data_IF_164793268103
#
_entry.id   IF_164793268103
#
_cell.length_a   1.000
_cell.length_b   1.000
_cell.length_c   1.000
_cell.angle_alpha   90.00
_cell.angle_beta   90.00
_cell.angle_gamma   90.00
#
_symmetry.space_group_name_H-M   'P 1'
#
loop_
_entity.id
_entity.type
_entity.pdbx_description
1 polymer ?
#
# COMPACT_ATOMS: atom_id res chain seq x y z
N UNK A 1 -2.19 28.35 -25.53
CA UNK A 1 -1.04 27.91 -24.39
C UNK A 1 -1.81 26.89 -23.72
N UNK A 2 -2.45 26.39 -24.23
CA UNK A 2 -3.22 25.32 -23.64
C UNK A 2 -3.24 23.77 -23.34
N UNK A 3 -2.40 23.06 -23.91
CA UNK A 3 -2.09 21.71 -23.79
C UNK A 3 -2.06 21.41 -21.45
N UNK A 4 -1.19 22.36 -20.92
CA UNK A 4 -0.82 22.62 -19.61
C UNK A 4 -2.04 22.26 -18.76
N UNK A 5 -3.09 23.35 -18.87
CA UNK A 5 -3.90 22.82 -18.20
C UNK A 5 -4.97 21.54 -18.16
N UNK A 6 -5.02 20.55 -19.65
CA UNK A 6 -5.51 19.79 -19.69
C UNK A 6 -5.12 18.33 -18.23
N UNK A 7 -3.55 18.33 -18.99
CA UNK A 7 -2.78 17.51 -17.86
C UNK A 7 -2.99 17.49 -16.16
N UNK A 8 -3.27 18.81 -16.04
CA UNK A 8 -2.88 19.25 -14.39
C UNK A 8 -4.56 18.96 -13.80
N UNK A 9 -5.99 18.79 -14.91
CA UNK A 9 -7.23 18.59 -14.12
C UNK A 9 -7.57 16.70 -14.22
N UNK A 10 -6.07 15.90 -14.70
CA UNK A 10 -6.63 14.63 -14.69
C UNK A 10 -6.03 14.22 -13.31
N UNK A 11 -4.63 14.35 -13.34
CA UNK A 11 -4.04 13.84 -12.30
C UNK A 11 -4.89 14.45 -10.40
N UNK A 12 -5.74 15.52 -10.71
CA UNK A 12 -6.57 15.56 -9.37
C UNK A 12 -7.44 14.69 -8.98
N UNK A 13 -8.33 13.37 -9.58
CA UNK A 13 -8.86 12.85 -9.83
C UNK A 13 -9.00 11.42 -8.75
N UNK A 14 -7.90 11.40 -9.02
CA UNK A 14 -7.72 9.39 -8.31
C UNK A 14 -7.49 9.31 -6.99
N UNK A 15 -6.99 10.81 -6.30
CA UNK A 15 -7.01 10.35 -4.75
C UNK A 15 -7.64 10.29 -3.98
N UNK A 16 -9.20 10.35 -4.01
CA UNK A 16 -10.17 10.35 -2.95
C UNK A 16 -11.05 9.44 -2.59
N UNK A 17 -11.13 8.40 -3.52
CA UNK A 17 -11.86 7.65 -3.27
C UNK A 17 -11.40 6.13 -2.58
N UNK A 18 -10.30 6.28 -2.47
CA UNK A 18 -9.31 4.96 -2.14
C UNK A 18 -9.20 5.13 -0.28
N UNK A 19 -9.41 6.36 -0.09
CA UNK A 19 -9.22 6.62 1.43
C UNK A 19 -10.14 5.73 2.47
N UNK A 20 -11.48 5.49 2.24
CA UNK A 20 -12.67 5.27 3.18
C UNK A 20 -12.37 3.88 3.52
N UNK A 21 -11.34 2.38 2.94
CA UNK A 21 -11.66 1.27 3.19
C UNK A 21 -10.13 1.17 4.12
N UNK A 22 -9.42 2.11 4.73
CA UNK A 22 -8.69 2.25 5.25
C UNK A 22 -8.71 1.85 6.96
N UNK A 23 -9.61 2.26 7.34
CA UNK A 23 -10.19 2.33 8.69
C UNK A 23 -10.76 0.84 8.68
N UNK A 24 -11.32 -0.30 7.93
CA UNK A 24 -11.57 -1.07 7.63
C UNK A 24 -10.67 -2.25 7.50
N UNK A 25 -9.25 -1.91 6.51
CA UNK A 25 -8.27 -2.81 6.73
C UNK A 25 -7.08 -2.32 7.95
N UNK A 26 -7.37 -1.88 8.83
CA UNK A 26 -6.36 -0.99 9.77
C UNK A 26 -6.67 -0.60 11.56
N UNK A 27 -7.87 -0.96 11.86
CA UNK A 27 -8.55 -0.46 12.62
C UNK A 27 -7.83 -1.55 13.94
N UNK A 28 -7.36 -3.07 13.76
CA UNK A 28 -7.02 -3.43 15.00
C UNK A 28 -5.49 -3.13 15.07
N UNK A 29 -4.57 -1.76 14.50
CA UNK A 29 -3.71 -1.75 14.46
C UNK A 29 -3.64 -0.09 14.81
N UNK A 30 -4.47 0.77 15.13
CA UNK A 30 -5.00 1.90 15.01
C UNK A 30 -4.34 2.10 16.95
N UNK A 31 -5.55 1.40 16.94
CA UNK A 31 -5.21 1.74 19.07
C UNK A 31 -4.32 1.68 19.91
N UNK A 32 -3.19 0.65 19.29
CA UNK A 32 -1.47 0.59 19.67
C UNK A 32 -1.12 1.74 20.00
N UNK A 33 -1.62 3.09 18.96
CA UNK A 33 -0.93 4.10 18.92
C UNK A 33 -1.48 5.10 19.55
N UNK A 34 -3.10 5.03 20.21
CA UNK A 34 -3.58 6.21 21.30
C UNK A 34 -2.99 6.25 22.66
N UNK A 35 -2.88 7.05 23.01
CA UNK A 35 -2.96 7.65 24.64
C UNK A 35 -4.02 7.67 25.37
N UNK A 36 -5.03 7.43 24.62
CA UNK A 36 -6.23 7.52 25.34
C UNK A 36 -7.11 6.12 25.15
N UNK A 37 -8.58 6.11 25.23
CA UNK A 37 -9.56 5.23 25.01
C UNK A 37 -9.31 3.74 25.35
N UNK A 38 -10.42 2.90 25.44
CA UNK A 38 -10.34 1.50 25.14
C UNK A 38 -10.41 0.87 24.14
N UNK A 39 -9.22 0.36 23.73
CA UNK A 39 -8.69 -0.15 22.21
C UNK A 39 -9.96 -1.21 21.55
N UNK A 40 -10.71 -1.86 22.37
CA UNK A 40 -11.74 -2.29 21.68
C UNK A 40 -12.85 -2.14 21.24
N UNK A 41 -12.71 -0.49 21.88
CA UNK A 41 -14.22 0.17 21.86
C UNK A 41 -13.47 1.06 20.53
N UNK A 42 -12.35 1.41 20.20
CA UNK A 42 -11.81 2.12 19.34
C UNK A 42 -12.07 1.30 17.75
N UNK A 43 -11.63 -0.23 18.09
CA UNK A 43 -11.48 -0.75 16.89
C UNK A 43 -12.98 -1.19 16.30
N UNK A 44 -13.97 -1.30 17.61
CA UNK A 44 -15.44 -1.86 16.94
C UNK A 44 -15.68 -0.20 16.38
N UNK A 45 -15.80 0.79 17.15
CA UNK A 45 -16.40 1.98 16.79
C UNK A 45 -15.79 2.10 15.31
N UNK A 46 -14.25 2.32 15.16
CA UNK A 46 -13.43 2.61 13.69
C UNK A 46 -14.55 1.94 12.21
N UNK A 47 -14.54 0.36 12.81
CA UNK A 47 -14.90 -0.89 11.78
C UNK A 47 -16.16 -0.36 11.46
N UNK A 48 -17.07 0.44 11.84
CA UNK A 48 -18.35 0.97 11.53
C UNK A 48 -18.05 2.24 10.50
N UNK A 49 -17.34 2.78 10.83
CA UNK A 49 -17.17 4.06 9.67
C UNK A 49 -16.69 4.06 8.24
N UNK A 50 -18.01 4.01 7.58
CA UNK A 50 -17.35 4.36 5.66
C UNK A 50 -16.75 5.21 5.03
N UNK A 51 -16.78 6.73 6.19
CA UNK A 51 -15.98 7.66 5.64
C UNK A 51 -14.86 8.22 6.55
N UNK A 52 -14.17 8.97 6.07
CA UNK A 52 -13.10 9.79 7.05
C UNK A 52 -13.40 11.02 7.10
N UNK A 53 -14.16 11.00 8.17
CA UNK A 53 -15.12 11.96 8.70
C UNK A 53 -13.85 12.53 10.24
N UNK A 54 -13.34 13.61 10.28
CA UNK A 54 -12.59 13.60 11.56
C UNK A 54 -13.80 13.95 12.74
N UNK A 55 -14.80 14.49 12.36
CA UNK A 55 -16.29 14.22 13.60
C UNK A 55 -16.61 13.20 13.53
N UNK A 56 -16.93 11.88 12.87
CA UNK A 56 -17.02 10.61 13.41
C UNK A 56 -16.35 9.92 14.01
N UNK A 57 -14.89 9.98 13.81
CA UNK A 57 -13.60 9.80 14.04
C UNK A 57 -13.27 10.12 15.34
N UNK A 58 -13.74 11.42 15.78
CA UNK A 58 -13.72 12.00 17.14
C UNK A 58 -14.50 11.59 18.14
N UNK A 59 -15.60 11.29 17.36
CA UNK A 59 -16.82 10.52 18.09
C UNK A 59 -16.40 9.34 18.43
N UNK A 60 -15.53 8.39 18.05
CA UNK A 60 -15.35 7.08 18.34
C UNK A 60 -14.21 7.05 19.91
N UNK A 61 -13.58 8.51 19.36
CA UNK A 61 -12.57 8.44 20.61
C UNK A 61 -13.20 8.90 21.97
N UNK A 62 -14.26 9.98 21.79
CA UNK A 62 -15.02 9.85 22.66
C UNK A 62 -16.11 8.97 23.37
N UNK A 63 -16.84 8.44 23.20
CA UNK A 63 -16.75 6.93 23.11
C UNK A 63 -16.01 5.72 23.89
N UNK A 64 -14.89 5.61 23.11
CA UNK A 64 -13.85 4.90 23.60
C UNK A 64 -13.74 5.24 24.95
N UNK A 65 -13.61 7.07 25.82
CA UNK A 65 -13.38 7.25 27.42
C UNK A 65 -12.48 8.56 27.11
N UNK A 66 -11.97 9.02 25.69
CA UNK A 66 -10.99 10.09 25.87
C UNK A 66 -11.59 11.59 26.05
N UNK A 67 -11.14 12.24 26.58
CA UNK A 67 -11.73 13.85 26.90
C UNK A 67 -11.96 14.49 25.41
N UNK A 68 -12.60 15.48 24.99
CA UNK A 68 -12.98 15.68 23.91
C UNK A 68 -11.71 16.49 23.13
N UNK A 69 -10.63 16.92 23.99
CA UNK A 69 -9.13 18.02 23.48
C UNK A 69 -8.57 16.59 22.99
N UNK A 70 -8.36 15.69 23.90
CA UNK A 70 -7.53 14.40 23.33
C UNK A 70 -8.25 13.57 22.06
N UNK A 71 -9.51 13.39 21.99
CA UNK A 71 -10.01 12.77 20.85
C UNK A 71 -9.68 13.72 20.16
N UNK A 72 -9.85 15.03 19.58
CA UNK A 72 -9.34 15.21 18.50
C UNK A 72 -8.34 15.16 17.99
N UNK A 73 -7.17 15.53 18.96
CA UNK A 73 -5.82 15.58 18.43
C UNK A 73 -5.56 14.02 18.17
N UNK A 74 -6.04 12.95 19.10
CA UNK A 74 -6.55 11.36 18.26
C UNK A 74 -6.53 11.25 16.71
N UNK A 75 -7.60 11.67 16.56
CA UNK A 75 -8.71 12.16 15.54
C UNK A 75 -7.63 11.96 14.11
N UNK A 76 -7.30 13.41 14.46
CA UNK A 76 -6.12 13.87 13.33
C UNK A 76 -5.02 12.99 13.29
N UNK A 77 -4.18 12.02 14.33
CA UNK A 77 -3.35 11.76 14.08
C UNK A 77 -3.69 10.37 13.57
N UNK A 78 -4.54 9.51 13.86
CA UNK A 78 -5.16 8.75 13.33
C UNK A 78 -5.50 8.97 11.86
N UNK A 79 -5.98 9.87 11.11
CA UNK A 79 -6.03 10.06 10.15
C UNK A 79 -5.09 10.33 9.21
N UNK A 80 -3.91 11.01 9.99
CA UNK A 80 -2.91 11.54 9.04
C UNK A 80 -2.01 9.77 9.40
N UNK A 81 -2.15 8.88 10.08
CA UNK A 81 -1.47 7.92 10.03
C UNK A 81 -2.32 6.43 9.03
N UNK A 82 -3.19 6.96 8.63
CA UNK A 82 -4.24 6.12 7.84
C UNK A 82 -3.41 6.48 6.50
N UNK A 83 -3.30 7.91 6.41
CA UNK A 83 -3.08 8.12 4.74
C UNK A 83 -1.78 7.65 4.73
N UNK A 84 -1.12 7.84 5.94
CA UNK A 84 0.77 7.12 5.22
C UNK A 84 0.15 5.52 5.20
N UNK A 85 -0.23 5.15 5.83
CA UNK A 85 -0.23 3.20 5.66
C UNK A 85 -1.16 3.49 3.90
N UNK A 86 -1.90 4.36 3.67
CA UNK A 86 -2.62 3.94 2.16
C UNK A 86 -1.88 4.18 0.92
N UNK A 87 -0.81 5.60 1.43
CA UNK A 87 0.71 5.69 0.62
C UNK A 87 1.65 4.07 0.38
N UNK A 88 1.65 4.05 1.45
CA UNK A 88 2.53 2.56 1.27
C UNK A 88 2.34 1.55 0.97
N UNK A 89 0.39 1.32 1.10
CA UNK A 89 0.25 0.11 0.46
C UNK A 89 0.39 0.47 -1.56
N UNK A 90 -0.71 2.05 -1.81
CA UNK A 90 0.00 2.41 -3.59
C UNK A 90 1.21 1.87 -3.82
N UNK A 91 2.26 2.18 -2.78
CA UNK A 91 3.22 1.83 -3.57
C UNK A 91 3.80 0.45 -3.37
N UNK A 92 3.51 -0.38 -2.57
CA UNK A 92 3.89 -2.17 -2.49
C UNK A 92 2.19 -2.14 -3.35
N UNK A 93 1.56 -1.92 -4.39
CA UNK A 93 1.02 -2.37 -5.35
C UNK A 93 1.29 -1.76 -6.55
N UNK A 94 1.89 -0.68 -6.76
CA UNK A 94 2.53 -0.39 -7.63
C UNK A 94 3.99 -1.29 -7.92
N UNK A 95 4.48 -1.78 -6.79
CA UNK A 95 5.66 -2.40 -6.99
C UNK A 95 5.16 -3.85 -7.54
N UNK A 96 3.71 -4.03 -7.38
CA UNK A 96 2.72 -5.23 -7.89
C UNK A 96 2.18 -5.61 -9.03
N UNK A 97 1.52 -4.30 -9.74
CA UNK A 97 0.29 -3.58 -10.21
C UNK A 97 0.37 -3.44 -11.81
N UNK A 98 2.09 -3.79 -12.30
CA UNK A 98 2.15 -3.50 -13.72
C UNK A 98 1.47 -4.69 -14.75
N UNK A 99 0.67 -5.37 -14.48
CA UNK A 99 0.15 -6.36 -14.99
C UNK A 99 -0.77 -6.76 -14.45
N UNK A 100 -2.14 -6.25 -15.59
CA UNK A 100 -3.41 -6.59 -15.78
C UNK A 100 -4.29 -4.98 -16.49
N UNK A 101 -4.22 -5.61 -17.82
CA UNK A 101 -5.49 -5.23 -18.97
C UNK A 101 -5.49 -6.12 -20.04
N UNK A 102 -6.18 -7.39 -20.10
CA UNK A 102 -6.97 -7.83 -20.42
C UNK A 102 -7.43 -7.60 -22.00
N UNK A 103 -7.62 -8.78 -22.64
CA UNK A 103 -8.61 -8.29 -23.95
C UNK A 103 -9.10 -9.77 -24.50
N UNK A 104 -10.12 -10.36 -23.98
CA UNK A 104 -10.75 -11.57 -25.33
C UNK A 104 -10.98 -11.59 -26.65
N UNK A 105 -10.42 -12.70 -26.53
CA UNK A 105 -11.27 -13.36 -28.17
C UNK A 105 -10.84 -14.48 -28.64
N UNK A 106 -11.36 -15.62 -29.15
CA UNK A 106 -11.64 -16.82 -29.34
C UNK A 106 -10.69 -17.36 -30.76
N UNK A 107 -11.16 -18.89 -30.34
CA UNK A 107 -10.63 -19.67 -31.58
C UNK A 107 -9.15 -19.68 -32.52
N UNK A 108 -9.02 -20.92 -33.01
CA UNK A 108 -9.40 -22.36 -33.46
C UNK A 108 -8.14 -23.45 -33.90
N UNK A 109 -7.89 -24.61 -33.34
CA UNK A 109 -7.78 -25.50 -34.35
C UNK A 109 -6.10 -25.93 -33.50
N UNK A 110 -5.63 -27.17 -33.93
CA UNK A 110 -6.25 -28.81 -34.29
C UNK A 110 -4.83 -29.35 -33.94
N UNK A 111 -5.17 -30.75 -33.36
CA UNK A 111 -4.88 -31.87 -34.22
C UNK A 111 -3.93 -32.60 -33.44
N UNK A 112 -3.35 -34.10 -33.43
CA UNK A 112 -2.55 -34.63 -33.55
C UNK A 112 -1.88 -34.84 -31.77
N UNK A 113 -1.59 -35.66 -30.79
CA UNK A 113 -2.20 -37.45 -30.76
C UNK A 113 -1.31 -38.45 -30.78
N UNK A 114 -1.59 -39.18 -30.04
CA UNK A 114 -0.25 -40.69 -29.78
C UNK A 114 0.26 -40.17 -28.79
N UNK A 115 0.51 -41.34 -27.40
CA UNK A 115 -0.42 -42.38 -26.47
C UNK A 115 -0.09 -42.88 -25.74
N UNK A 116 -0.94 -43.43 -24.59
CA UNK A 116 -1.96 -44.33 -24.53
C UNK A 116 -3.01 -43.82 -23.49
N UNK A 117 -2.76 -45.02 -22.64
CA UNK A 117 -3.99 -44.94 -21.57
C UNK A 117 -3.93 -45.09 -19.86
N UNK A 118 -4.87 -45.26 -19.29
CA UNK A 118 -5.72 -45.50 -19.20
C UNK A 118 -7.02 -44.62 -18.28
N UNK A 119 -8.42 -44.66 -19.24
CA UNK A 119 -9.62 -44.11 -18.27
C UNK A 119 -10.35 -44.66 -17.38
N UNK A 120 -10.69 -43.74 -15.89
CA UNK A 120 -12.56 -43.61 -16.01
C UNK A 120 -12.71 -42.86 -16.29
N UNK A 121 -13.76 -42.45 -17.10
CA UNK A 121 -14.62 -41.44 -17.48
C UNK A 121 -15.57 -40.49 -16.58
N UNK A 122 -15.56 -39.48 -16.08
CA UNK A 122 -16.47 -38.46 -15.85
C UNK A 122 -16.05 -37.19 -16.49
N UNK A 123 -16.52 -36.65 -17.48
CA UNK A 123 -16.04 -35.20 -18.20
C UNK A 123 -15.34 -33.71 -17.21
N UNK A 124 -15.32 -33.31 -18.17
CA UNK A 124 -14.96 -31.40 -17.97
C UNK A 124 -14.17 -31.05 -17.13
N UNK A 125 -13.43 -29.69 -17.79
CA UNK A 125 -12.72 -28.95 -17.05
C UNK A 125 -11.11 -29.14 -16.89
N UNK A 126 -10.52 -28.20 -17.93
CA UNK A 126 -9.13 -27.46 -18.44
C UNK A 126 -8.61 -27.33 -16.90
N UNK A 127 -8.53 -28.23 -15.80
CA UNK A 127 -8.08 -27.90 -14.70
C UNK A 127 -7.79 -28.56 -13.60
N UNK A 128 -6.08 -29.04 -13.95
CA UNK A 128 -4.75 -29.91 -13.57
C UNK A 128 -3.80 -30.44 -13.37
N UNK A 129 -2.88 -29.27 -14.21
CA UNK A 129 -1.92 -29.05 -14.23
C UNK A 129 -1.55 -28.38 -13.02
N UNK A 130 -0.37 -29.11 -11.86
CA UNK A 130 -0.72 -28.43 -10.54
C UNK A 130 -0.02 -27.43 -10.34
N UNK A 131 -0.97 -26.16 -10.55
CA UNK A 131 0.05 -24.49 -10.36
C UNK A 131 1.20 -24.56 -9.29
N UNK A 132 1.29 -25.08 -8.05
CA UNK A 132 2.51 -25.38 -6.53
C UNK A 132 3.26 -26.71 -6.96
N UNK A 133 4.10 -26.54 -7.34
CA UNK A 133 5.66 -27.80 -6.63
C UNK A 133 5.44 -27.99 -5.35
N UNK A 134 5.41 -28.92 -5.38
CA UNK A 134 5.61 -29.14 -3.24
C UNK A 134 7.14 -29.64 -3.30
N UNK A 135 8.08 -28.74 -2.49
CA UNK A 135 9.06 -29.11 -2.31
C UNK A 135 9.37 -29.80 -0.36
N UNK A 136 9.84 -30.78 -0.64
CA UNK A 136 9.75 -31.66 0.86
C UNK A 136 11.25 -30.63 1.49
N UNK A 137 11.24 -30.01 2.62
CA UNK A 137 12.38 -29.35 3.28
C UNK A 137 12.27 -29.69 4.09
N UNK A 138 13.49 -30.62 4.99
CA UNK A 138 13.90 -30.77 6.75
C UNK A 138 13.73 -29.70 7.24
N UNK A 139 13.35 -29.07 8.13
CA UNK A 139 13.70 -27.96 8.85
C UNK A 139 13.82 -28.80 10.41
N UNK A 140 14.98 -28.14 11.43
CA UNK A 140 15.08 -28.33 12.47
C UNK A 140 14.77 -27.85 13.60
N UNK A 141 13.55 -28.17 14.18
CA UNK A 141 12.52 -27.35 15.10
C UNK A 141 12.95 -27.81 16.41
N UNK A 142 13.82 -26.90 17.30
CA UNK A 142 14.34 -26.94 18.61
C UNK A 142 12.81 -26.29 19.70
N UNK A 143 12.66 -26.85 20.95
CA UNK A 143 12.08 -26.24 21.81
C UNK A 143 13.29 -25.31 22.41
N UNK A 144 12.24 -24.83 23.34
CA UNK A 144 12.99 -23.34 23.91
C UNK A 144 12.65 -23.04 25.47
N UNK A 145 13.51 -23.65 26.44
CA UNK A 145 13.34 -23.48 27.53
C UNK A 145 13.85 -22.59 28.38
N UNK A 146 12.89 -21.69 28.55
CA UNK A 146 13.69 -20.37 30.07
C UNK A 146 13.73 -20.87 31.59
N UNK A 147 15.13 -20.85 31.60
CA UNK A 147 15.21 -21.45 33.10
C UNK A 147 16.50 -20.31 33.68
N UNK A 148 15.62 -19.85 34.96
CA UNK A 148 16.61 -19.09 35.86
C UNK A 148 16.50 -17.68 34.92
N UNK A 149 15.60 -17.27 33.85
CA UNK A 149 15.75 -16.17 33.34
C UNK A 149 16.75 -16.21 31.69
N UNK A 150 17.30 -17.20 31.74
CA UNK A 150 18.06 -17.30 30.20
C UNK A 150 17.13 -18.14 29.74
N UNK A 151 17.59 -18.06 28.44
CA UNK A 151 16.92 -19.37 27.11
C UNK A 151 17.79 -20.22 26.65
N UNK A 152 17.56 -21.64 27.13
CA UNK A 152 18.18 -22.34 26.53
C UNK A 152 17.60 -23.09 25.47
N UNK A 153 18.45 -23.17 24.46
CA UNK A 153 17.71 -24.73 23.83
C UNK A 153 17.62 -25.69 23.78
N UNK A 154 16.92 -26.51 24.28
CA UNK A 154 16.15 -27.98 24.46
C UNK A 154 16.61 -28.47 22.83
N UNK A 155 16.36 -30.09 22.91
CA UNK A 155 16.56 -31.15 21.93
C UNK A 155 16.18 -30.60 20.67
N UNK A 156 16.89 -30.29 19.43
CA UNK A 156 16.02 -30.12 18.17
C UNK A 156 15.29 -31.37 17.64
N UNK A 157 13.99 -31.55 17.16
CA UNK A 157 13.51 -32.85 16.22
C UNK A 157 13.73 -32.18 14.86
N UNK A 158 14.25 -32.83 13.79
CA UNK A 158 13.45 -32.95 12.46
C UNK A 158 12.14 -32.87 11.94
N UNK A 159 11.74 -31.92 11.82
CA UNK A 159 10.52 -31.75 11.39
C UNK A 159 10.30 -31.78 9.86
N UNK A 160 9.60 -32.66 8.82
CA UNK A 160 8.91 -32.02 7.21
C UNK A 160 8.30 -31.11 6.88
N UNK A 161 8.77 -30.35 6.71
CA UNK A 161 8.29 -28.80 5.90
C UNK A 161 7.68 -28.83 4.32
N UNK A 162 6.34 -29.09 4.17
CA UNK A 162 5.91 -29.24 2.62
C UNK A 162 5.66 -27.74 2.29
N UNK A 163 6.89 -27.10 1.39
CA UNK A 163 6.86 -25.35 0.96
C UNK A 163 6.32 -25.92 -0.76
N UNK A 164 5.02 -25.47 -0.66
CA UNK A 164 4.39 -24.79 -2.04
C UNK A 164 5.08 -23.62 -2.62
N UNK A 165 5.84 -24.20 -3.61
CA UNK A 165 6.50 -23.22 -4.20
C UNK A 165 5.40 -22.95 -5.80
N UNK A 166 5.20 -21.90 -6.31
CA UNK A 166 4.73 -21.98 -7.74
C UNK A 166 5.91 -22.69 -8.45
N UNK A 167 5.03 -23.20 -10.01
CA UNK A 167 5.63 -23.37 -10.80
C UNK A 167 6.66 -22.19 -11.65
N UNK A 168 7.49 -22.81 -12.20
CA UNK A 168 8.57 -22.10 -13.36
C UNK A 168 7.65 -21.22 -14.03
N UNK A 169 8.12 -20.09 -14.07
CA UNK A 169 7.11 -19.17 -15.05
C UNK A 169 5.86 -19.27 -14.61
N UNK A 170 5.33 -19.51 -13.73
CA UNK A 170 3.75 -19.14 -13.67
C UNK A 170 3.46 -18.10 -12.02
N UNK A 171 2.76 -17.50 -12.34
CA UNK A 171 2.08 -16.27 -10.82
C UNK A 171 0.68 -17.43 -10.19
N UNK A 172 1.13 -17.56 -9.06
CA UNK A 172 -0.13 -18.38 -8.45
C UNK A 172 -0.50 -17.52 -7.62
N UNK A 173 -1.83 -17.36 -7.45
CA UNK A 173 -2.69 -16.40 -6.43
C UNK A 173 -4.18 -17.42 -5.64
N UNK A 174 -4.37 -17.30 -4.98
CA UNK A 174 -5.66 -18.18 -4.45
C UNK A 174 -6.77 -16.97 -3.91
N UNK A 175 -7.50 -17.23 -4.61
CA UNK A 175 -9.27 -16.37 -4.74
C UNK A 175 -9.58 -16.49 -3.22
N UNK A 176 -10.40 -15.93 -2.36
CA UNK A 176 -11.06 -15.76 -1.32
C UNK A 176 -12.27 -17.47 -1.73
N UNK A 177 -12.71 -18.01 -2.45
CA UNK A 177 -13.22 -19.16 -2.75
C UNK A 177 -12.40 -20.45 -2.20
N UNK A 178 -10.83 -20.12 -2.20
CA UNK A 178 -9.99 -21.09 -1.96
C UNK A 178 -9.46 -21.56 -3.53
N UNK A 179 -10.19 -20.97 -4.32
CA UNK A 179 -9.45 -21.66 -6.13
C UNK A 179 -7.91 -21.39 -6.15
N UNK A 180 -7.38 -22.26 -6.62
CA UNK A 180 -6.09 -21.73 -6.84
C UNK A 180 -5.99 -21.01 -8.54
N UNK A 181 -5.63 -19.87 -8.96
CA UNK A 181 -5.54 -19.24 -10.18
C UNK A 181 -3.86 -19.52 -10.42
N UNK A 182 -3.64 -20.15 -11.30
CA UNK A 182 -2.54 -19.72 -12.31
C UNK A 182 -2.36 -18.94 -13.53
N UNK A 183 -1.77 -18.22 -13.80
CA UNK A 183 -1.03 -17.38 -14.74
C UNK A 183 0.16 -17.38 -15.66
N UNK A 184 0.75 -17.93 -16.88
CA UNK A 184 1.88 -18.00 -16.94
C UNK A 184 2.18 -16.28 -17.16
N UNK A 185 3.47 -16.45 -16.34
CA UNK A 185 3.99 -15.40 -17.12
C UNK A 185 4.74 -14.83 -17.96
N UNK A 186 3.33 -13.85 -18.71
CA UNK A 186 3.96 -13.48 -20.15
C UNK A 186 5.26 -12.10 -19.99
N UNK A 187 6.16 -12.46 -20.76
CA UNK A 187 7.63 -10.88 -20.44
C UNK A 187 6.82 -10.15 -20.97
N UNK A 188 6.72 -9.14 -19.88
CA UNK A 188 7.38 -7.59 -20.16
C UNK A 188 7.44 -7.32 -21.09
N UNK A 189 6.55 -6.72 -22.42
CA UNK A 189 7.54 -5.97 -23.46
C UNK A 189 8.05 -4.94 -23.51
N UNK A 190 8.69 -4.57 -24.70
CA UNK A 190 9.23 -3.86 -24.63
C UNK A 190 8.48 -2.17 -24.62
N UNK A 191 7.48 -2.48 -24.58
CA UNK A 191 6.19 -1.20 -24.77
C UNK A 191 5.91 -0.57 -23.18
N UNK A 192 6.22 -1.84 -22.25
CA UNK A 192 6.77 -0.63 -20.51
C UNK A 192 8.00 -0.34 -20.25
N UNK A 193 8.80 -0.54 -21.11
CA UNK A 193 10.01 -0.05 -21.10
C UNK A 193 10.19 1.93 -21.54
N UNK A 194 9.45 2.12 -23.25
CA UNK A 194 8.59 3.02 -23.89
C UNK A 194 8.51 3.99 -22.58
N UNK A 195 7.31 3.57 -21.91
CA UNK A 195 6.34 4.26 -20.58
C UNK A 195 7.20 4.76 -20.32
N UNK A 196 7.79 4.04 -19.31
CA UNK A 196 8.77 4.19 -18.32
C UNK A 196 9.69 5.25 -18.48
N UNK A 197 10.59 4.87 -19.24
CA UNK A 197 11.27 6.04 -19.80
C UNK A 197 11.12 7.84 -20.19
N UNK A 198 9.64 7.80 -21.17
CA UNK A 198 9.32 9.01 -21.00
C UNK A 198 8.59 9.59 -19.47
N UNK A 199 8.12 8.98 -18.63
CA UNK A 199 7.48 9.62 -17.21
C UNK A 199 8.92 9.79 -16.59
N UNK A 200 9.81 8.75 -16.54
CA UNK A 200 11.08 9.49 -15.87
C UNK A 200 12.00 10.81 -16.45
N UNK A 201 11.68 10.64 -17.64
CA UNK A 201 12.31 11.84 -18.27
C UNK A 201 11.92 13.03 -17.92
N UNK A 202 10.64 13.26 -17.99
CA UNK A 202 9.48 14.00 -17.53
C UNK A 202 9.54 14.34 -15.85
N UNK A 203 9.64 13.34 -15.00
CA UNK A 203 9.98 13.94 -13.34
C UNK A 203 11.57 14.25 -13.95
N UNK A 204 12.48 14.30 -14.21
CA UNK A 204 13.70 14.71 -14.46
C UNK A 204 13.62 16.20 -14.82
N UNK A 205 13.12 16.43 -15.64
CA UNK A 205 12.95 18.06 -16.50
C UNK A 205 11.91 18.74 -15.55
N UNK A 206 11.19 18.17 -15.01
CA UNK A 206 10.12 18.69 -13.69
C UNK A 206 11.30 19.14 -12.82
N UNK A 207 11.98 18.59 -12.17
CA UNK A 207 13.00 19.10 -11.04
C UNK A 207 13.56 19.63 -11.13
N UNK A 208 14.21 19.76 -12.62
CA UNK A 208 15.59 20.61 -12.99
C UNK A 208 14.78 22.40 -13.45
N UNK A 209 13.74 22.14 -13.50
CA UNK A 209 13.20 23.75 -13.56
C UNK A 209 12.52 24.21 -12.18
N UNK A 210 12.00 22.90 -11.27
CA UNK A 210 12.04 23.58 -10.16
C UNK A 210 13.43 24.37 -9.10
N UNK A 211 14.16 23.72 -9.61
CA UNK A 211 16.08 23.76 -9.38
C UNK A 211 15.98 25.39 -9.87
N UNK A 212 15.86 25.19 -11.30
CA UNK A 212 16.15 26.78 -11.84
C UNK A 212 15.80 27.69 -11.63
N UNK A 213 14.55 27.48 -10.92
CA UNK A 213 13.32 28.88 -11.19
C UNK A 213 13.90 29.27 -9.29
N UNK A 214 13.93 27.96 -8.61
CA UNK A 214 14.72 28.71 -6.80
C UNK A 214 15.99 29.42 -7.10
N UNK A 215 16.73 28.66 -7.72
CA UNK A 215 18.19 29.69 -7.97
C UNK A 215 18.15 30.87 -8.52
N UNK A 216 16.88 30.80 -9.65
CA UNK A 216 17.05 32.28 -10.25
C UNK A 216 16.27 32.98 -9.35
N UNK A 217 15.71 32.85 -8.62
CA UNK A 217 14.58 33.69 -7.49
C UNK A 217 15.71 34.37 -6.48
N UNK A 218 16.54 33.32 -5.92
CA UNK A 218 17.46 33.42 -4.62
C UNK A 218 18.61 34.77 -5.26
N UNK A 219 18.64 34.84 -6.69
CA UNK A 219 19.34 35.72 -7.53
C UNK A 219 19.03 37.11 -7.23
N UNK A 220 17.73 37.40 -7.60
CA UNK A 220 17.21 38.27 -7.37
C UNK A 220 17.05 39.13 -5.87
N UNK A 221 17.07 38.47 -4.94
CA UNK A 221 16.99 38.49 -3.54
C UNK A 221 17.77 39.30 -3.28
N UNK A 222 19.11 38.73 -3.70
CA UNK A 222 20.61 39.73 -3.04
C UNK A 222 20.63 40.86 -4.08
N UNK A 223 20.10 41.10 -4.96
CA UNK A 223 20.16 42.30 -5.87
C UNK A 223 19.39 43.63 -4.71
N UNK A 224 18.25 43.39 -4.22
CA UNK A 224 17.58 43.48 -3.41
C UNK A 224 17.95 44.45 -1.75
N UNK A 225 18.63 42.95 -1.15
CA UNK A 225 18.89 42.91 -0.23
C UNK A 225 20.15 43.90 0.33
N UNK A 226 21.02 44.22 -0.67
CA UNK A 226 22.14 44.85 -0.72
C UNK A 226 21.63 46.38 -0.86
N UNK A 227 20.49 47.05 -1.31
CA UNK A 227 20.12 48.32 -1.33
C UNK A 227 18.56 48.43 -0.45
N UNK A 228 17.86 47.44 0.83
CA UNK A 228 17.12 48.00 1.80
C UNK A 228 17.99 47.94 3.02
N UNK A 229 17.54 49.30 3.96
CA UNK A 229 18.17 49.56 4.73
C UNK A 229 17.88 48.58 5.71
N UNK A 230 18.63 47.80 7.28
CA UNK A 230 18.37 46.97 7.42
C UNK A 230 16.97 47.51 9.05
N UNK A 231 15.98 46.74 7.97
CA UNK A 231 14.61 46.74 8.91
C UNK A 231 14.37 45.32 9.47
N UNK A 232 14.54 45.15 10.50
CA UNK A 232 14.51 44.19 11.28
C UNK A 232 12.86 43.72 11.69
N UNK A 233 12.24 43.05 10.73
CA UNK A 233 10.77 42.97 10.89
C UNK A 233 10.87 41.49 11.01
N UNK A 234 10.67 41.47 12.75
CA UNK A 234 11.02 40.21 13.61
C UNK A 234 9.36 39.19 13.07
N UNK A 235 9.67 38.08 12.62
CA UNK A 235 8.63 37.50 12.32
C UNK A 235 8.25 36.49 13.49
N UNK A 236 6.99 37.86 14.13
CA UNK A 236 6.14 37.67 15.45
C UNK A 236 5.06 36.77 14.33
N UNK A 237 4.41 35.42 15.25
CA UNK A 237 3.41 35.35 15.30
C UNK A 237 2.42 35.28 15.39
N UNK A 238 1.15 36.14 14.98
CA UNK A 238 0.46 36.11 15.20
C UNK A 238 -0.43 35.00 15.95
N UNK A 239 -0.59 34.36 17.39
CA UNK A 239 -1.85 33.41 18.17
C UNK A 239 -2.34 34.55 18.36
N UNK A 240 -3.82 33.53 17.53
CA UNK A 240 -4.92 34.44 17.86
C UNK A 240 -5.35 33.87 19.22
N UNK A 241 -5.83 34.95 20.01
CA UNK A 241 -6.57 34.57 21.14
C UNK A 241 -7.91 35.20 21.19
N UNK A 242 -8.34 34.00 21.16
CA UNK A 242 -10.66 33.90 20.77
C UNK A 242 -10.31 32.91 21.59
N UNK A 243 -11.20 32.54 22.85
CA UNK A 243 -12.25 32.00 23.61
C UNK A 243 -11.54 31.96 25.17
N UNK A 244 -12.89 33.12 25.59
CA UNK A 244 -12.76 32.91 27.12
C UNK A 244 -13.72 33.76 27.83
N UNK A 245 -14.55 32.62 27.57
CA UNK A 245 -15.98 33.25 28.16
C UNK A 245 -16.78 31.85 28.43
#
# INVERSE_FOLDING_TARGET
MDFVQIFTALFAIIATSRANNCYVQYSASLPGYSTCGKPGTIDDCLSQLQDLNERDVNRCYIIAGCSVDEAEDEAKFAIQRCRQLSINELKRRDTTGIDSDDHITTADGDSSTEDAPSANASSVDISRTACFTTSTKYIDVCDVHTTGGHAETATCTKAKSLSSTCAGNRICTTNAKREDICMEKQGMGIEGVVVGTIFGAAIIVGFFYIFFTCFRASKKQKIIASKAPSTDTSCTPLIPKELAT
#
